data_IF_265460271279
#
_entry.id   IF_265460271279
#
_cell.length_a   1.000
_cell.length_b   1.000
_cell.length_c   1.000
_cell.angle_alpha   90.00
_cell.angle_beta   90.00
_cell.angle_gamma   90.00
#
_symmetry.space_group_name_H-M   'P 1'
#
loop_
_entity.id
_entity.type
_entity.pdbx_description
1 polymer ?
#
# COMPACT_ATOMS: atom_id res chain seq x y z
N UNK A 1 34.19 -3.00 -24.81
CA UNK A 1 33.80 -4.49 -23.89
C UNK A 1 33.18 -4.25 -22.76
N UNK A 2 34.32 -3.69 -21.75
CA UNK A 2 34.90 -3.87 -20.27
C UNK A 2 32.97 -3.08 -19.49
N UNK A 3 32.72 -1.92 -20.58
CA UNK A 3 31.30 -1.41 -19.72
C UNK A 3 29.63 -2.01 -19.55
N UNK A 4 30.29 -2.78 -21.24
CA UNK A 4 28.69 -3.88 -20.99
C UNK A 4 29.15 -5.09 -20.06
N UNK A 5 30.10 -5.34 -19.84
CA UNK A 5 30.40 -6.91 -18.43
C UNK A 5 30.13 -5.86 -17.13
N UNK A 6 30.53 -4.43 -16.53
CA UNK A 6 30.26 -4.23 -15.96
C UNK A 6 28.85 -4.09 -15.44
N UNK A 7 27.73 -3.29 -16.30
CA UNK A 7 26.63 -3.61 -15.97
C UNK A 7 25.65 -4.74 -16.28
N UNK A 8 26.19 -5.68 -16.78
CA UNK A 8 26.18 -7.14 -16.51
C UNK A 8 26.19 -7.78 -14.57
N UNK A 9 27.77 -7.51 -14.81
CA UNK A 9 28.04 -7.69 -13.29
C UNK A 9 27.34 -7.27 -11.96
N UNK A 10 26.97 -6.19 -12.05
CA UNK A 10 26.00 -5.04 -11.15
C UNK A 10 24.97 -5.99 -11.42
N UNK A 11 24.11 -5.80 -12.54
CA UNK A 11 22.65 -6.81 -12.49
C UNK A 11 22.54 -8.21 -11.83
N UNK A 12 23.75 -9.00 -12.07
CA UNK A 12 24.09 -10.25 -11.23
C UNK A 12 23.87 -10.09 -10.04
N UNK A 13 24.83 -8.71 -9.45
CA UNK A 13 24.68 -8.34 -7.85
C UNK A 13 24.16 -8.43 -7.31
N UNK A 14 23.18 -7.20 -7.63
CA UNK A 14 21.74 -6.81 -7.38
C UNK A 14 20.83 -8.13 -7.14
N UNK A 15 20.18 -9.19 -7.94
CA UNK A 15 19.68 -10.48 -8.44
C UNK A 15 20.21 -11.25 -6.94
N UNK A 16 21.71 -11.26 -7.17
CA UNK A 16 22.42 -12.26 -6.06
C UNK A 16 22.24 -11.42 -5.03
N UNK A 17 21.61 -10.21 -4.44
CA UNK A 17 21.01 -9.84 -3.11
C UNK A 17 19.64 -9.80 -2.80
N UNK A 18 18.92 -9.81 -3.70
CA UNK A 18 17.50 -10.20 -3.54
C UNK A 18 17.48 -11.30 -3.05
N UNK A 19 17.69 -12.28 -3.87
CA UNK A 19 17.75 -13.91 -3.78
C UNK A 19 17.84 -14.11 -1.88
N UNK A 20 19.20 -13.55 -1.69
CA UNK A 20 20.03 -13.71 -0.28
C UNK A 20 18.98 -12.65 0.62
N UNK A 21 17.90 -12.26 0.34
CA UNK A 21 16.70 -11.27 0.82
C UNK A 21 17.71 -9.93 1.99
N UNK A 22 18.37 -9.36 1.38
CA UNK A 22 19.47 -9.04 1.89
C UNK A 22 18.67 -7.59 2.06
N UNK A 23 19.05 -6.69 2.94
CA UNK A 23 18.55 -5.38 3.61
C UNK A 23 18.64 -4.35 2.41
N UNK A 24 19.60 -4.44 1.63
CA UNK A 24 20.01 -3.71 0.67
C UNK A 24 20.76 -3.89 -0.70
N UNK A 25 19.71 -3.88 -1.57
CA UNK A 25 20.43 -4.34 -3.06
C UNK A 25 20.98 -3.39 -4.12
N UNK A 26 22.45 -3.72 -4.57
CA UNK A 26 23.02 -2.48 -4.95
C UNK A 26 22.65 -1.62 -6.57
N UNK A 27 21.57 -1.42 -6.59
CA UNK A 27 21.04 -1.34 -8.09
C UNK A 27 21.61 0.07 -8.29
N UNK A 28 22.54 0.81 -7.68
CA UNK A 28 23.61 2.17 -8.19
C UNK A 28 24.78 2.10 -8.66
N UNK A 29 24.72 0.84 -8.97
CA UNK A 29 26.49 0.34 -9.50
C UNK A 29 26.42 0.64 -10.67
N UNK A 30 25.34 0.49 -11.77
CA UNK A 30 24.81 0.79 -12.94
C UNK A 30 23.80 1.75 -13.19
N UNK A 31 24.01 2.60 -14.63
CA UNK A 31 22.59 3.55 -14.79
C UNK A 31 21.57 2.06 -15.39
N UNK A 32 21.62 1.30 -16.07
CA UNK A 32 20.90 0.29 -16.37
C UNK A 32 20.30 -0.70 -14.93
N UNK A 33 21.21 -0.97 -13.80
CA UNK A 33 20.40 -1.21 -12.61
C UNK A 33 19.43 -0.35 -11.82
N UNK A 34 19.83 0.81 -11.88
CA UNK A 34 19.29 1.81 -11.74
C UNK A 34 17.53 1.90 -12.15
N UNK A 35 17.73 2.17 -13.80
CA UNK A 35 16.35 1.93 -14.14
C UNK A 35 15.43 0.90 -14.05
N UNK A 36 16.37 -0.73 -13.85
CA UNK A 36 15.74 -1.67 -13.61
C UNK A 36 14.86 -1.79 -12.34
N UNK A 37 15.36 -1.13 -11.01
CA UNK A 37 15.41 -1.30 -10.07
C UNK A 37 13.47 -1.50 -10.11
N UNK A 38 12.83 -0.39 -10.19
CA UNK A 38 11.26 -0.46 -10.22
C UNK A 38 10.58 -2.14 -10.78
N UNK A 39 10.78 -1.91 -12.07
CA UNK A 39 10.81 -3.49 -12.87
C UNK A 39 11.42 -4.62 -12.11
N UNK A 40 12.02 -4.84 -11.42
CA UNK A 40 12.57 -5.72 -10.32
C UNK A 40 11.86 -6.02 -8.97
N UNK A 41 12.08 -4.62 -8.15
CA UNK A 41 11.49 -4.57 -6.82
C UNK A 41 10.08 -4.55 -6.64
N UNK A 42 9.38 -3.83 -7.69
CA UNK A 42 8.31 -2.97 -7.91
C UNK A 42 7.43 -4.07 -7.43
N UNK A 43 6.25 -3.28 -6.56
CA UNK A 43 5.24 -4.46 -6.62
C UNK A 43 3.88 -4.39 -7.76
N UNK A 44 3.57 -4.00 -8.17
CA UNK A 44 2.84 -3.27 -9.41
C UNK A 44 3.43 -3.11 -11.28
N UNK A 45 4.88 -4.10 -10.93
CA UNK A 45 5.14 -3.95 -12.08
C UNK A 45 5.49 -5.58 -13.14
N UNK A 46 4.82 -6.08 -13.74
CA UNK A 46 5.16 -7.37 -14.62
C UNK A 46 6.29 -7.52 -15.55
N UNK A 47 7.58 -8.33 -15.12
CA UNK A 47 8.43 -8.64 -15.86
C UNK A 47 9.26 -9.70 -16.34
N UNK A 48 9.02 -9.69 -17.59
CA UNK A 48 9.69 -11.01 -18.64
C UNK A 48 10.96 -11.16 -18.92
N UNK A 49 11.86 -12.58 -18.11
CA UNK A 49 13.25 -12.37 -18.66
C UNK A 49 13.19 -13.67 -19.62
N UNK A 50 14.25 -13.09 -20.66
CA UNK A 50 14.61 -14.18 -21.54
C UNK A 50 16.21 -14.58 -21.49
N UNK A 51 16.35 -15.72 -21.40
CA UNK A 51 16.89 -16.35 -21.20
C UNK A 51 17.80 -16.90 -22.66
N UNK A 52 18.53 -15.93 -23.29
CA UNK A 52 19.41 -16.87 -24.59
C UNK A 52 20.50 -17.61 -24.47
N UNK A 53 20.47 -18.58 -24.80
CA UNK A 53 21.60 -19.65 -24.69
C UNK A 53 21.86 -20.19 -26.02
N UNK A 54 23.40 -20.68 -25.75
CA UNK A 54 23.71 -21.11 -27.47
C UNK A 54 23.98 -22.80 -26.89
N UNK A 55 23.53 -23.54 -28.59
CA UNK A 55 23.66 -24.50 -28.47
C UNK A 55 24.72 -25.63 -28.45
N UNK A 56 25.92 -24.95 -28.05
CA UNK A 56 27.37 -25.52 -28.62
C UNK A 56 27.95 -26.14 -27.38
N UNK A 57 28.03 -27.10 -27.19
CA UNK A 57 28.99 -27.83 -25.65
C UNK A 57 29.78 -27.38 -24.95
N UNK A 58 30.84 -26.68 -26.16
CA UNK A 58 31.87 -25.62 -25.31
C UNK A 58 30.44 -24.42 -24.86
N UNK A 59 29.95 -23.80 -24.63
CA UNK A 59 28.67 -23.07 -23.93
C UNK A 59 28.17 -23.26 -22.94
N UNK A 60 28.38 -25.04 -22.59
CA UNK A 60 27.49 -24.99 -21.22
C UNK A 60 27.82 -24.57 -20.29
N UNK A 61 29.24 -24.04 -19.58
CA UNK A 61 28.90 -23.46 -18.38
C UNK A 61 28.35 -22.18 -18.61
N UNK A 62 28.41 -21.54 -19.55
CA UNK A 62 27.73 -20.00 -19.92
C UNK A 62 26.42 -19.93 -19.63
N UNK A 63 25.51 -21.01 -20.72
CA UNK A 63 24.53 -22.00 -20.66
C UNK A 63 23.65 -21.53 -19.44
N UNK A 64 24.72 -23.10 -18.06
CA UNK A 64 24.35 -22.56 -16.62
C UNK A 64 24.07 -21.94 -15.68
N UNK A 65 25.35 -20.57 -16.12
CA UNK A 65 25.39 -19.67 -15.68
C UNK A 65 24.33 -18.69 -15.86
N UNK A 66 23.73 -18.48 -16.93
CA UNK A 66 22.23 -17.85 -17.58
C UNK A 66 21.12 -18.50 -16.62
N UNK A 67 21.21 -19.93 -17.67
CA UNK A 67 19.78 -20.62 -16.67
C UNK A 67 19.64 -20.53 -15.10
N UNK A 68 20.66 -20.63 -14.32
CA UNK A 68 20.73 -20.02 -12.51
C UNK A 68 20.71 -18.96 -12.96
N UNK A 69 20.55 -17.75 -13.33
CA UNK A 69 20.32 -16.51 -12.89
C UNK A 69 18.74 -16.44 -13.36
N UNK A 70 18.13 -17.22 -14.30
CA UNK A 70 16.88 -16.76 -14.26
C UNK A 70 15.90 -17.94 -13.38
N UNK A 71 16.49 -19.03 -12.83
CA UNK A 71 16.09 -19.82 -11.82
C UNK A 71 15.72 -18.79 -10.85
N UNK A 72 16.92 -17.59 -9.94
CA UNK A 72 16.87 -16.79 -8.86
C UNK A 72 15.49 -15.84 -9.19
N UNK A 73 15.72 -15.40 -10.27
CA UNK A 73 14.68 -14.36 -10.62
C UNK A 73 13.11 -14.58 -10.81
N UNK A 74 12.60 -16.13 -11.20
CA UNK A 74 11.50 -16.69 -10.76
C UNK A 74 11.11 -16.94 -9.71
N UNK A 75 12.28 -17.51 -8.60
CA UNK A 75 11.92 -17.79 -7.38
C UNK A 75 11.87 -16.53 -6.36
N UNK A 76 12.53 -15.37 -6.87
CA UNK A 76 12.18 -14.12 -6.00
C UNK A 76 10.83 -13.58 -6.38
N UNK A 77 10.23 -13.66 -7.83
CA UNK A 77 9.28 -13.32 -7.89
C UNK A 77 8.02 -13.99 -7.57
N UNK A 78 8.23 -15.48 -7.03
CA UNK A 78 7.20 -16.00 -6.02
C UNK A 78 7.08 -15.25 -4.81
N UNK A 79 8.35 -15.66 -4.22
CA UNK A 79 8.61 -15.02 -2.91
C UNK A 79 7.40 -13.25 -2.80
N UNK A 80 7.85 -12.76 -3.87
CA UNK A 80 7.38 -10.96 -3.71
C UNK A 80 5.56 -11.44 -3.87
N UNK A 81 5.49 -12.33 -4.50
CA UNK A 81 3.62 -12.19 -4.91
C UNK A 81 2.70 -13.71 -3.58
N UNK A 82 3.54 -14.46 -2.60
CA UNK A 82 3.58 -14.09 -1.62
C UNK A 82 3.08 -13.21 -0.52
N UNK A 83 4.55 -12.74 -0.65
CA UNK A 83 4.16 -11.41 0.30
C UNK A 83 3.16 -10.60 0.05
N UNK A 84 2.48 -10.12 -1.13
CA UNK A 84 1.97 -9.74 -1.08
C UNK A 84 0.14 -10.11 -0.97
N UNK A 85 0.16 -11.04 -1.70
CA UNK A 85 -1.17 -11.95 -0.82
C UNK A 85 -1.91 -11.40 0.72
N UNK A 86 -0.56 -12.55 1.39
CA UNK A 86 -0.13 -12.13 2.49
C UNK A 86 -0.86 -10.66 3.27
N UNK A 87 -0.19 -9.39 2.68
CA UNK A 87 -0.55 -8.35 3.49
C UNK A 87 -1.92 -7.70 3.02
N UNK A 88 -2.48 -8.43 2.29
CA UNK A 88 -3.92 -8.14 1.63
C UNK A 88 -4.71 -9.20 2.28
N UNK A 89 -4.55 -10.06 2.59
CA UNK A 89 -5.03 -11.14 3.39
C UNK A 89 -5.53 -10.24 4.83
N UNK A 90 -3.82 -10.00 5.89
CA UNK A 90 -3.92 -8.99 6.75
C UNK A 90 -4.70 -8.05 6.97
N UNK A 91 -5.19 -7.25 5.88
CA UNK A 91 -6.03 -6.04 5.89
C UNK A 91 -7.27 -6.37 5.98
N UNK A 92 -7.76 -7.53 4.86
CA UNK A 92 -9.26 -7.88 5.29
C UNK A 92 -9.65 -8.16 6.53
N UNK A 93 -8.61 -9.31 7.48
CA UNK A 93 -9.12 -9.86 8.44
C UNK A 93 -9.66 -8.77 9.22
N UNK A 94 -8.93 -7.91 9.42
CA UNK A 94 -8.92 -6.10 10.72
C UNK A 94 -10.34 -5.77 10.22
N UNK A 95 -10.64 -5.76 9.03
CA UNK A 95 -12.05 -5.13 9.19
C UNK A 95 -13.46 -6.05 9.57
N UNK A 96 -13.31 -6.83 9.48
CA UNK A 96 -14.06 -8.06 9.83
C UNK A 96 -14.28 -7.95 11.93
N UNK A 97 -13.21 -7.60 12.53
CA UNK A 97 -13.23 -7.69 14.17
C UNK A 97 -13.66 -6.60 14.48
N UNK A 98 -14.24 -5.26 13.29
CA UNK A 98 -14.43 -3.89 14.21
C UNK A 98 -16.44 -4.33 14.43
N UNK A 99 -16.83 -5.09 13.58
CA UNK A 99 -18.25 -5.30 13.45
C UNK A 99 -19.20 -6.02 14.39
N UNK A 100 -17.92 -7.14 14.75
CA UNK A 100 -18.51 -7.85 16.09
C UNK A 100 -18.66 -7.50 17.62
N UNK A 101 -17.97 -6.29 17.75
CA UNK A 101 -17.78 -5.45 19.32
C UNK A 101 -19.16 -4.62 19.25
N UNK A 102 -19.93 -4.66 18.47
CA UNK A 102 -21.02 -3.45 18.47
C UNK A 102 -22.43 -4.37 18.63
N UNK A 103 -22.39 -5.32 18.93
CA UNK A 103 -23.63 -6.10 19.31
C UNK A 103 -23.32 -6.64 21.24
N UNK A 104 -22.63 -6.64 21.76
CA UNK A 104 -22.81 -6.82 23.36
C UNK A 104 -22.95 -5.64 23.80
N UNK A 105 -23.17 -4.43 23.72
CA UNK A 105 -22.99 -3.44 24.41
C UNK A 105 -24.70 -3.33 24.90
N UNK A 106 -25.58 -3.57 24.31
CA UNK A 106 -26.91 -3.00 24.24
C UNK A 106 -27.94 -4.29 25.18
N UNK A 107 -27.01 -4.92 25.97
CA UNK A 107 -28.09 -5.88 26.86
C UNK A 107 -27.52 -6.01 28.02
N UNK A 108 -28.11 -4.52 29.03
CA UNK A 108 -28.02 -4.86 30.20
C UNK A 108 -28.82 -3.35 30.82
N UNK A 109 -30.43 -3.81 30.25
CA UNK A 109 -31.57 -3.12 31.15
C UNK A 109 -31.70 -3.22 32.30
N UNK A 110 -31.61 -2.88 33.41
CA UNK A 110 -32.09 -3.38 34.59
C UNK A 110 -32.33 -1.96 35.42
N UNK A 111 -33.11 -2.03 35.62
CA UNK A 111 -34.04 -0.70 36.59
C UNK A 111 -33.34 0.25 37.82
N UNK A 112 -34.06 1.59 37.67
CA UNK A 112 -34.22 2.36 39.04
C UNK A 112 -34.71 2.02 40.48
N UNK A 113 -33.94 2.85 41.27
CA UNK A 113 -34.50 3.03 42.11
C UNK A 113 -34.41 4.66 42.82
N UNK A 114 -35.47 5.11 43.66
CA UNK A 114 -35.57 6.55 43.97
C UNK A 114 -34.90 6.98 45.34
N UNK A 115 -34.18 7.93 45.57
CA UNK A 115 -34.71 8.84 46.79
C UNK A 115 -34.23 9.74 46.59
N UNK A 116 -35.08 11.04 46.97
CA UNK A 116 -35.36 12.04 47.50
C UNK A 116 -34.10 13.21 48.56
N UNK A 117 -34.87 14.30 47.69
CA UNK A 117 -34.69 16.20 49.05
C UNK A 117 -32.85 16.35 49.17
N UNK A 118 -32.71 17.78 49.16
CA UNK A 118 -33.78 18.92 49.38
C UNK A 118 -32.46 20.43 48.87
N UNK A 119 -33.01 21.45 48.93
CA UNK A 119 -32.32 22.31 47.94
C UNK A 119 -31.29 23.51 48.88
N UNK A 120 -30.64 24.22 48.20
CA UNK A 120 -30.67 26.06 48.92
C UNK A 120 -29.87 27.02 47.49
N UNK A 121 -30.86 28.09 47.45
CA UNK A 121 -31.17 29.00 47.51
C UNK A 121 -30.21 30.34 46.82
N UNK A 122 -30.79 31.19 45.34
CA UNK A 122 -30.68 32.05 45.47
C UNK A 122 -29.35 32.53 44.71
N UNK A 123 -29.58 33.60 43.34
CA UNK A 123 -30.36 35.12 43.40
C UNK A 123 -30.57 35.14 41.64
N UNK A 124 -31.07 35.53 41.14
CA UNK A 124 -31.54 36.53 39.61
C UNK A 124 -31.53 38.00 40.29
N UNK A 125 -31.92 38.80 39.18
CA UNK A 125 -32.68 39.14 37.89
C UNK A 125 -31.77 40.01 36.46
N UNK A 126 -32.16 39.70 35.69
CA UNK A 126 -33.11 40.08 34.82
C UNK A 126 -32.28 41.40 33.90
N UNK A 127 -32.15 40.77 32.17
CA UNK A 127 -33.11 42.05 31.51
C UNK A 127 -32.17 41.29 30.14
N UNK A 128 -32.86 41.83 28.62
CA UNK A 128 -34.32 42.46 28.48
C UNK A 128 -34.05 42.24 27.20
N UNK A 129 -35.39 40.97 26.25
CA UNK A 129 -35.93 41.49 24.93
C UNK A 129 -34.59 41.56 23.80
N UNK A 130 -35.36 40.82 22.81
CA UNK A 130 -36.09 41.03 21.28
C UNK A 130 -34.73 41.32 20.29
N UNK A 131 -34.84 41.52 19.36
CA UNK A 131 -36.03 40.77 17.93
C UNK A 131 -34.95 40.36 16.74
N UNK A 132 -35.64 39.64 16.01
CA UNK A 132 -35.64 39.35 14.55
C UNK A 132 -34.81 40.88 13.38
N UNK A 133 -33.91 39.74 12.68
CA UNK A 133 -33.70 40.40 11.30
C UNK A 133 -33.46 38.96 10.30
N UNK A 134 -34.58 39.14 9.49
CA UNK A 134 -34.52 38.60 8.33
C UNK A 134 -33.76 39.04 6.74
N UNK A 135 -32.84 38.45 6.72
CA UNK A 135 -32.32 39.16 4.99
C UNK A 135 -32.13 37.99 4.42
N UNK A 136 -32.94 37.54 3.15
CA UNK A 136 -32.99 37.24 1.83
C UNK A 136 -31.89 37.29 1.35
N UNK A 137 -31.78 36.14 0.64
CA UNK A 137 -31.79 36.02 -0.98
C UNK A 137 -30.38 36.41 -2.24
N UNK A 138 -30.05 36.03 -2.31
CA UNK A 138 -29.66 35.99 -3.91
C UNK A 138 -29.56 34.71 -4.46
N UNK A 139 -30.22 34.47 -5.70
CA UNK A 139 -30.55 33.21 -6.44
C UNK A 139 -29.76 33.88 -8.13
N UNK A 140 -29.42 32.57 -8.78
CA UNK A 140 -29.50 32.25 -10.67
C UNK A 140 -28.12 33.07 -10.76
N UNK A 141 -27.72 31.84 -11.92
CA UNK A 141 -28.10 31.33 -12.95
C UNK A 141 -27.13 30.12 -13.50
N UNK A 142 -27.14 29.27 -13.62
CA UNK A 142 -27.25 28.41 -15.05
C UNK A 142 -26.61 28.64 -16.17
N UNK A 143 -26.09 27.10 -16.37
CA UNK A 143 -25.46 26.30 -17.65
C UNK A 143 -23.99 26.84 -18.31
N UNK A 144 -23.74 25.97 -19.53
CA UNK A 144 -23.54 24.56 -18.96
C UNK A 144 -21.86 24.13 -20.25
N UNK A 145 -21.35 23.10 -19.65
CA UNK A 145 -21.33 22.19 -20.94
C UNK A 145 -19.53 22.12 -21.30
N UNK A 146 -19.11 20.67 -21.14
CA UNK A 146 -18.28 19.51 -21.77
C UNK A 146 -17.91 18.49 -21.45
N UNK A 147 -18.66 17.53 -21.23
CA UNK A 147 -17.51 15.99 -21.62
C UNK A 147 -16.95 16.25 -22.39
N UNK A 148 -15.08 15.70 -22.54
CA UNK A 148 -14.62 15.60 -23.64
C UNK A 148 -14.16 13.73 -23.33
N UNK A 149 -15.09 13.31 -24.44
CA UNK A 149 -14.36 11.69 -24.94
C UNK A 149 -13.52 11.91 -25.59
#
# INVERSE_FOLDING_TARGET
GAQINSSLLALKECIRSMDMTQSHAPFRQSKLTHILRDSLVGSKTRTCLMANVSPPDDCCQCSLNTLQYASRIRDISIRHRHRSMSLTNIQRNHFEDDEQQQHVVTSTVRERPQKTFKPATASTPVHRLVSSVDHRTYMSTNQPGLNLF
#
